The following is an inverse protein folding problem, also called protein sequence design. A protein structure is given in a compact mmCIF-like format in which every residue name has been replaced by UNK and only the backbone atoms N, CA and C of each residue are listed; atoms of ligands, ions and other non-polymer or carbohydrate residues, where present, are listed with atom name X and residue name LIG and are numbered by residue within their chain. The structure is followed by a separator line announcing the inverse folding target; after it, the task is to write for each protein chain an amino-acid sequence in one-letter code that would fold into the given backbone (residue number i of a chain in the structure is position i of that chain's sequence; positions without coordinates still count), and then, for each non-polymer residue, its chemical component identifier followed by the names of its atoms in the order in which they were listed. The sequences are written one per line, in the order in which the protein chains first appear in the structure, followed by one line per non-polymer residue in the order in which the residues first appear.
data_IF_607863200385
#
_entry.id   IF_607863200385
#
_cell.length_a   1.000
_cell.length_b   1.000
_cell.length_c   1.000
_cell.angle_alpha   90.00
_cell.angle_beta   90.00
_cell.angle_gamma   90.00
#
_symmetry.space_group_name_H-M   'P 1'
#
loop_
_entity.id
_entity.type
_entity.pdbx_description
1 polymer ?
#
# COMPACT_ATOMS: atom_id res chain seq x y z
N UNK A 1 7.29 -13.75 -2.85
CA UNK A 1 8.15 -13.21 -2.78
C UNK A 1 8.52 -12.10 -1.85
N UNK A 2 7.58 -11.33 -0.92
CA UNK A 2 7.88 -10.80 0.33
C UNK A 2 8.27 -11.61 1.41
N UNK A 3 7.90 -12.74 1.71
CA UNK A 3 8.54 -13.43 3.08
C UNK A 3 9.85 -14.06 2.39
N UNK A 4 10.57 -14.73 1.34
CA UNK A 4 11.90 -15.09 0.81
C UNK A 4 12.62 -13.89 0.92
N UNK A 5 12.04 -12.60 0.27
CA UNK A 5 12.85 -11.30 0.93
C UNK A 5 13.17 -10.74 2.05
N UNK A 6 12.06 -11.37 3.19
CA UNK A 6 12.34 -11.02 4.58
C UNK A 6 13.44 -11.88 4.96
N UNK A 7 13.36 -13.47 4.69
CA UNK A 7 14.11 -14.11 5.17
C UNK A 7 15.93 -14.14 4.43
N UNK A 8 15.57 -13.71 3.37
CA UNK A 8 17.00 -13.25 2.22
C UNK A 8 17.60 -12.06 3.13
N UNK A 9 17.22 -10.99 3.88
CA UNK A 9 17.31 -10.04 4.68
C UNK A 9 17.84 -9.94 5.87
N UNK A 10 17.34 -11.18 6.51
CA UNK A 10 17.90 -11.61 7.88
C UNK A 10 18.94 -12.06 7.49
N UNK A 11 19.17 -13.01 6.86
CA UNK A 11 20.34 -13.77 6.61
C UNK A 11 21.43 -12.76 6.23
N UNK A 12 21.23 -11.94 5.43
CA UNK A 12 22.23 -10.78 4.49
C UNK A 12 22.98 -10.07 6.04
N UNK A 13 21.82 -9.50 7.20
CA UNK A 13 21.80 -8.48 8.51
C UNK A 13 23.09 -9.62 8.88
N UNK A 14 22.74 -11.18 9.28
CA UNK A 14 23.77 -12.11 9.88
C UNK A 14 25.02 -12.22 8.94
N UNK A 15 25.17 -12.37 8.20
CA UNK A 15 26.44 -12.36 7.50
C UNK A 15 27.01 -11.04 7.35
N UNK A 16 26.71 -10.03 7.45
CA UNK A 16 27.34 -8.48 6.93
C UNK A 16 27.69 -8.59 5.64
N UNK A 17 27.15 -8.67 4.58
CA UNK A 17 26.96 -9.36 3.54
C UNK A 17 25.94 -8.15 2.67
N UNK A 18 26.81 -7.25 1.47
CA UNK A 18 26.30 -5.90 0.96
C UNK A 18 25.30 -6.32 -0.38
N UNK A 19 24.28 -6.39 -1.10
CA UNK A 19 24.03 -7.36 -2.00
C UNK A 19 24.33 -5.91 -3.26
N UNK A 20 25.04 -6.08 -4.57
CA UNK A 20 24.22 -5.48 -5.90
C UNK A 20 23.62 -4.53 -5.78
N UNK A 21 23.21 -3.88 -6.13
CA UNK A 21 22.58 -2.36 -6.57
C UNK A 21 21.06 -2.76 -8.02
N UNK A 22 21.84 -3.39 -8.39
CA UNK A 22 21.30 -3.57 -9.51
C UNK A 22 20.15 -5.00 -9.10
N UNK A 23 20.71 -5.88 -8.41
CA UNK A 23 19.89 -7.31 -7.74
C UNK A 23 18.89 -6.49 -6.55
N UNK A 24 18.98 -5.59 -5.72
CA UNK A 24 18.22 -4.80 -5.10
C UNK A 24 16.86 -4.35 -5.77
N UNK A 25 17.15 -3.27 -7.10
CA UNK A 25 16.14 -2.91 -7.80
C UNK A 25 15.04 -3.92 -8.11
N UNK A 26 15.78 -5.07 -8.92
CA UNK A 26 15.16 -5.94 -8.93
C UNK A 26 14.06 -6.73 -8.05
N UNK A 27 14.50 -7.16 -6.70
CA UNK A 27 13.73 -7.52 -5.98
C UNK A 27 12.48 -6.32 -5.12
N UNK A 28 12.93 -4.89 -5.11
CA UNK A 28 12.45 -4.03 -5.19
C UNK A 28 10.97 -4.24 -6.01
N UNK A 29 11.08 -4.06 -7.62
CA UNK A 29 10.23 -4.49 -8.70
C UNK A 29 9.27 -5.64 -8.33
N UNK A 30 9.82 -7.19 -7.85
CA UNK A 30 8.89 -8.34 -8.21
C UNK A 30 8.46 -7.88 -6.17
N UNK A 31 8.76 -7.40 -5.64
CA UNK A 31 7.98 -7.27 -4.04
C UNK A 31 6.67 -6.05 -4.30
N UNK A 32 7.10 -5.28 -5.34
CA UNK A 32 5.39 -3.99 -5.46
C UNK A 32 4.65 -5.12 -6.00
N UNK A 33 5.27 -5.52 -7.58
CA UNK A 33 4.19 -7.09 -8.28
C UNK A 33 3.59 -7.42 -6.98
N UNK A 34 4.15 -8.11 -6.27
CA UNK A 34 3.20 -8.95 -5.50
C UNK A 34 3.02 -8.33 -4.27
N UNK A 35 3.05 -7.15 -4.42
CA UNK A 35 2.17 -6.21 -3.42
C UNK A 35 0.22 -6.11 -3.65
N UNK A 36 0.77 -5.81 -5.49
CA UNK A 36 -0.30 -5.70 -6.16
C UNK A 36 -1.27 -6.65 -5.95
N UNK A 37 -0.49 -7.77 -6.46
CA UNK A 37 -1.33 -8.75 -6.55
C UNK A 37 -1.79 -9.49 -4.75
N UNK A 38 -1.16 -9.09 -3.55
CA UNK A 38 -2.16 -9.62 -2.15
C UNK A 38 -3.28 -8.24 -2.31
N UNK A 39 -3.00 -7.06 -2.56
CA UNK A 39 -4.08 -6.09 -2.48
C UNK A 39 -5.04 -6.68 -3.69
N UNK A 40 -5.14 -6.70 -4.50
CA UNK A 40 -6.23 -7.76 -5.39
C UNK A 40 -6.76 -8.82 -4.61
N UNK A 41 -6.06 -9.73 -4.32
CA UNK A 41 -6.74 -10.72 -3.77
C UNK A 41 -7.10 -10.44 -2.28
N UNK A 42 -6.89 -9.32 -1.27
CA UNK A 42 -7.51 -9.02 -0.52
C UNK A 42 -8.80 -8.09 -0.79
N UNK A 43 -8.95 -7.43 -1.71
CA UNK A 43 -10.31 -6.81 -2.44
C UNK A 43 -10.97 -7.61 -3.37
N UNK A 44 -10.88 -8.50 -3.93
CA UNK A 44 -11.45 -9.52 -4.03
C UNK A 44 -12.41 -10.38 -3.20
N UNK A 45 -11.32 -11.28 -2.52
CA UNK A 45 -12.64 -12.00 -1.18
C UNK A 45 -13.21 -10.93 -0.36
N UNK A 46 -12.67 -9.62 -0.70
CA UNK A 46 -13.84 -8.99 0.73
C UNK A 46 -14.69 -9.02 -0.02
N UNK A 47 -15.07 -8.64 -1.44
CA UNK A 47 -15.87 -8.57 -2.31
C UNK A 47 -16.96 -9.78 -2.30
N UNK A 48 -16.55 -11.00 -2.71
CA UNK A 48 -17.10 -12.16 -2.69
C UNK A 48 -17.81 -12.23 -1.35
N UNK A 49 -17.04 -12.00 -0.04
CA UNK A 49 -17.79 -12.27 1.06
C UNK A 49 -19.30 -11.53 1.52
N UNK A 50 -19.00 -10.49 0.62
CA UNK A 50 -19.95 -9.09 0.74
C UNK A 50 -21.08 -9.55 -0.17
N UNK A 51 -20.93 -10.72 -1.29
CA UNK A 51 -21.70 -11.11 -2.07
C UNK A 51 -21.82 -10.07 -3.67
N UNK A 52 -20.90 -9.21 -3.70
CA UNK A 52 -20.97 -8.35 -4.30
C UNK A 52 -19.70 -8.65 -5.31
N UNK A 53 -20.11 -10.03 -6.35
CA UNK A 53 -19.14 -10.75 -7.00
C UNK A 53 -19.13 -9.63 -8.86
N UNK A 54 -20.36 -8.98 -8.89
CA UNK A 54 -20.18 -7.72 -10.18
C UNK A 54 -20.22 -6.48 -10.30
N UNK A 55 -20.50 -6.18 -8.53
CA UNK A 55 -20.21 -4.48 -8.74
C UNK A 55 -18.76 -4.22 -8.63
N UNK A 56 -17.45 -4.83 -8.40
CA UNK A 56 -15.76 -4.39 -8.87
C UNK A 56 -15.55 -4.05 -9.65
N UNK A 57 -16.00 -4.52 -11.17
CA UNK A 57 -15.37 -4.23 -12.13
C UNK A 57 -16.08 -2.79 -12.33
N UNK A 58 -17.34 -2.21 -12.55
CA UNK A 58 -17.78 -1.01 -12.18
C UNK A 58 -17.41 0.15 -11.74
N UNK A 59 -16.78 0.08 -10.19
CA UNK A 59 -16.31 1.35 -10.05
C UNK A 59 -14.70 1.30 -10.44
N UNK A 60 -14.07 1.01 -11.32
CA UNK A 60 -12.77 0.89 -12.05
C UNK A 60 -12.89 2.36 -12.90
N UNK A 61 -14.18 1.94 -13.79
CA UNK A 61 -14.43 3.03 -14.77
C UNK A 61 -14.96 4.60 -14.60
N UNK A 62 -15.52 4.31 -13.26
CA UNK A 62 -15.68 6.24 -12.96
C UNK A 62 -14.85 6.97 -12.12
N UNK A 63 -14.01 6.46 -11.49
CA UNK A 63 -12.72 7.26 -10.52
C UNK A 63 -11.88 8.27 -11.24
N UNK A 64 -11.82 8.11 -12.93
CA UNK A 64 -10.70 8.80 -13.61
C UNK A 64 -10.90 10.57 -13.35
N UNK A 65 -12.12 10.85 -12.84
CA UNK A 65 -12.57 12.43 -13.49
C UNK A 65 -13.02 12.96 -11.85
N UNK A 66 -12.98 12.40 -10.62
CA UNK A 66 -12.78 12.96 -9.37
C UNK A 66 -11.17 13.05 -9.36
N UNK A 67 -10.85 12.48 -9.51
CA UNK A 67 -9.56 12.27 -8.35
C UNK A 67 -8.18 13.62 -8.97
N UNK A 68 -8.72 14.24 -10.50
CA UNK A 68 -8.35 15.04 -10.50
C UNK A 68 -7.99 16.43 -10.03
N UNK A 69 -9.61 16.56 -9.58
CA UNK A 69 -9.78 17.53 -8.47
C UNK A 69 -9.16 17.81 -7.32
N UNK A 70 -8.62 16.20 -6.37
CA UNK A 70 -8.42 16.04 -4.87
C UNK A 70 -6.65 16.39 -5.26
N UNK A 71 -6.37 16.41 -6.65
CA UNK A 71 -4.38 16.81 -6.42
C UNK A 71 -3.92 18.47 -6.73
N UNK A 72 -4.93 19.16 -6.59
CA UNK A 72 -4.87 20.35 -6.03
C UNK A 72 -4.20 20.92 -4.58
N UNK A 73 -4.68 19.99 -3.79
CA UNK A 73 -4.54 20.44 -2.27
C UNK A 73 -3.36 19.36 -1.83
N UNK A 74 -2.18 19.28 -1.91
CA UNK A 74 -1.10 18.54 -1.88
C UNK A 74 -0.35 19.43 -0.85
N UNK A 75 -0.13 18.64 0.40
CA UNK A 75 1.63 18.88 1.50
C UNK A 75 2.06 17.43 1.26
N UNK A 76 3.27 17.55 1.27
CA UNK A 76 4.56 16.30 1.26
C UNK A 76 4.51 15.65 2.70
N UNK A 77 4.58 14.40 2.15
CA UNK A 77 5.10 13.20 3.11
C UNK A 77 3.85 12.24 4.17
N UNK A 78 2.61 13.04 4.54
CA UNK A 78 1.46 11.71 4.71
C UNK A 78 0.34 12.56 3.76
N UNK A 79 -0.65 11.97 3.30
CA UNK A 79 -2.10 12.09 2.60
C UNK A 79 -2.96 11.77 4.08
N UNK A 80 -3.27 12.73 4.65
CA UNK A 80 -4.74 12.94 5.14
C UNK A 80 -5.45 12.98 4.26
N UNK A 81 -6.65 11.94 3.80
CA UNK A 81 -7.44 11.89 3.12
C UNK A 81 -8.57 12.74 3.71
N UNK A 82 -9.00 13.70 3.23
CA UNK A 82 -10.17 14.71 4.21
C UNK A 82 -11.33 14.09 2.57
N UNK A 83 -12.06 13.19 2.93
CA UNK A 83 -13.44 13.49 1.65
C UNK A 83 -14.73 14.13 1.80
N UNK A 84 -14.99 14.34 1.23
CA UNK A 84 -15.76 15.97 1.19
C UNK A 84 -17.10 14.51 1.24
N UNK A 85 -18.00 14.85 2.11
CA UNK A 85 -19.45 14.29 2.13
C UNK A 85 -20.03 13.50 0.57
N UNK A 86 -19.75 14.62 -0.31
CA UNK A 86 -20.32 14.41 -1.58
C UNK A 86 -20.05 13.46 -2.56
N UNK A 87 -19.26 12.23 -2.36
CA UNK A 87 -18.40 11.19 -2.68
C UNK A 87 -19.39 10.24 -2.48
N UNK A 88 -19.66 9.95 -1.21
CA UNK A 88 -20.18 8.94 -0.60
C UNK A 88 -21.74 9.06 -0.74
N UNK A 89 -22.58 9.93 -1.11
CA UNK A 89 -23.75 9.90 -1.39
C UNK A 89 -24.27 9.58 -2.46
N UNK A 90 -23.57 8.70 -3.37
CA UNK A 90 -23.73 8.55 -4.70
C UNK A 90 -24.48 6.99 -4.49
N UNK A 91 -23.96 6.51 -3.34
CA UNK A 91 -24.11 5.09 -3.59
C UNK A 91 -24.72 4.77 -1.83
N UNK A 92 -26.01 4.44 -1.40
CA UNK A 92 -26.51 4.39 -0.02
C UNK A 92 -26.14 3.06 -0.16
N UNK A 93 -26.00 2.04 -0.48
CA UNK A 93 -25.24 0.33 -0.43
C UNK A 93 -23.90 0.67 -0.01
N UNK A 94 -22.87 1.28 0.13
CA UNK A 94 -21.66 0.91 0.17
C UNK A 94 -21.75 1.15 1.88
N UNK A 95 -21.85 2.60 2.38
CA UNK A 95 -22.21 2.99 3.72
C UNK A 95 -22.68 2.34 4.92
N UNK A 96 -23.88 1.80 4.04
CA UNK A 96 -25.04 0.85 5.08
C UNK A 96 -24.13 -0.72 4.99
N UNK A 97 -23.21 -1.52 4.21
CA UNK A 97 -22.73 -2.56 4.19
C UNK A 97 -21.66 -2.96 4.67
N UNK A 98 -20.75 -1.55 4.59
CA UNK A 98 -19.29 -1.93 4.46
C UNK A 98 -19.06 -1.23 6.00
N UNK A 99 -19.60 0.20 6.40
CA UNK A 99 -19.47 1.00 7.50
C UNK A 99 -19.97 0.18 8.76
N UNK A 100 -20.80 -1.05 8.80
CA UNK A 100 -21.81 -1.23 10.18
C UNK A 100 -20.95 -2.07 11.21
N UNK A 101 -19.91 -2.78 10.77
CA UNK A 101 -19.10 -3.13 11.50
C UNK A 101 -17.42 -3.06 11.97
N UNK A 102 -17.23 -2.93 12.77
CA UNK A 102 -15.77 -2.63 13.15
C UNK A 102 -14.53 -1.33 13.31
N UNK A 103 -15.09 -0.53 14.04
CA UNK A 103 -14.04 0.36 14.13
C UNK A 103 -13.33 0.43 14.72
N UNK A 104 -11.92 0.12 14.56
CA UNK A 104 -10.21 -0.31 15.54
C UNK A 104 -10.04 1.32 16.10
N UNK A 105 -10.14 1.33 17.00
CA UNK A 105 -9.72 2.60 17.81
C UNK A 105 -8.02 2.43 17.88
N UNK A 106 -7.39 3.62 18.04
CA UNK A 106 -5.79 3.65 17.59
C UNK A 106 -5.21 3.36 19.19
N UNK A 107 -5.64 3.34 20.14
CA UNK A 107 -5.19 2.49 21.21
C UNK A 107 -5.26 0.90 21.03
N UNK A 108 -6.50 0.58 20.78
CA UNK A 108 -6.68 -0.71 20.91
C UNK A 108 -6.05 -1.29 19.18
N UNK A 109 -5.96 -0.63 19.22
CA UNK A 109 -4.56 -0.76 17.34
C UNK A 109 -3.05 -1.09 17.75
N UNK A 110 -2.50 -0.09 18.87
CA UNK A 110 -1.41 -0.24 19.41
C UNK A 110 -0.86 -1.47 20.69
N UNK A 111 -2.41 -1.60 21.38
CA UNK A 111 -1.78 -2.63 22.30
C UNK A 111 -1.96 -3.85 21.80
N UNK A 112 -2.95 -4.25 20.58
CA UNK A 112 -2.94 -5.60 20.19
C UNK A 112 -1.66 -6.09 19.42
N UNK A 113 -0.55 -5.00 18.97
CA UNK A 113 0.05 -5.24 18.21
C UNK A 113 -0.15 -4.99 16.53
N UNK A 114 -1.15 -4.49 16.43
CA UNK A 114 -1.47 -4.25 14.97
C UNK A 114 -0.79 -3.34 14.09
N UNK A 115 -0.82 -3.67 12.68
CA UNK A 115 0.22 -3.91 11.90
C UNK A 115 -0.44 -2.90 10.24
N UNK A 116 0.82 -2.23 9.62
CA UNK A 116 0.09 -2.13 8.07
C UNK A 116 -1.37 -1.39 7.59
N UNK A 117 -1.50 -1.56 7.08
CA UNK A 117 -3.31 -1.04 6.52
C UNK A 117 -3.86 -0.92 7.83
N UNK A 118 -4.13 -1.64 8.74
CA UNK A 118 -5.25 -2.03 9.90
C UNK A 118 -5.09 -0.52 10.64
N UNK A 119 -3.32 -0.94 11.40
CA UNK A 119 -2.78 0.84 11.78
C UNK A 119 -3.27 1.76 11.35
N UNK A 120 -2.80 1.97 9.89
CA UNK A 120 -2.79 3.26 9.15
C UNK A 120 -4.60 3.75 9.19
N UNK A 121 -5.47 2.48 9.29
CA UNK A 121 -7.01 2.95 9.12
C UNK A 121 -8.04 3.97 9.94
N UNK A 122 -7.17 4.04 11.23
CA UNK A 122 -7.57 5.14 12.28
C UNK A 122 -6.72 6.43 12.29
N UNK A 123 -5.58 6.60 11.10
CA UNK A 123 -4.79 7.63 10.66
C UNK A 123 -3.70 7.79 11.38
N UNK A 124 -2.70 6.71 11.81
CA UNK A 124 -1.74 6.68 12.27
C UNK A 124 -0.74 6.34 11.00
N UNK A 125 0.22 7.49 10.76
CA UNK A 125 1.36 7.40 9.19
C UNK A 125 2.33 6.59 10.08
N UNK A 126 2.31 5.51 9.73
CA UNK A 126 2.96 4.63 10.26
C UNK A 126 3.50 3.30 9.48
N UNK A 127 4.67 3.33 8.15
CA UNK A 127 5.10 2.35 7.74
C UNK A 127 6.07 2.01 7.85
N UNK A 128 6.96 0.49 7.20
CA UNK A 128 8.31 0.33 7.77
C UNK A 128 9.15 0.70 6.63
N UNK A 129 8.76 1.12 5.17
CA UNK A 129 9.58 1.61 4.24
C UNK A 129 10.21 3.46 4.40
N UNK A 130 9.46 3.77 4.92
CA UNK A 130 10.17 4.98 5.32
C UNK A 130 10.53 4.86 6.77
N UNK A 131 10.19 3.94 8.02
CA UNK A 131 10.55 4.39 8.94
C UNK A 131 12.12 3.28 9.22
N UNK A 132 12.13 2.87 8.81
CA UNK A 132 12.90 1.82 8.31
C UNK A 132 13.56 1.43 6.91
N UNK A 133 13.64 2.10 6.11
CA UNK A 133 14.29 1.60 4.38
C UNK A 133 15.26 0.18 4.24
N UNK A 134 14.75 -0.30 3.64
CA UNK A 134 15.70 -1.32 2.82
C UNK A 134 15.78 -1.29 1.57
N UNK A 135 17.07 -2.08 0.79
CA UNK A 135 17.04 -1.92 -0.39
C UNK A 135 17.53 -0.50 -0.83
N UNK A 136 16.71 -0.34 -2.28
CA UNK A 136 16.51 1.13 -2.80
C UNK A 136 15.34 1.71 -2.31
N UNK A 137 14.48 1.32 -1.04
CA UNK A 137 13.67 2.36 -0.72
C UNK A 137 14.16 4.08 -0.12
N UNK A 138 15.28 4.11 0.05
CA UNK A 138 15.84 5.53 0.15
C UNK A 138 15.45 6.27 -0.86
N UNK A 139 15.49 5.92 -1.42
CA UNK A 139 15.73 6.73 -3.35
C UNK A 139 14.45 6.54 -3.94
N UNK A 140 13.42 5.97 -3.44
CA UNK A 140 12.23 5.96 -3.55
C UNK A 140 11.39 7.49 -2.89
N UNK A 141 10.46 7.82 -3.35
CA UNK A 141 9.11 8.19 -2.60
C UNK A 141 8.31 8.08 -2.76
N UNK A 142 7.25 7.05 -2.14
CA UNK A 142 6.07 6.37 -1.87
C UNK A 142 5.57 7.40 -0.69
N UNK A 143 3.79 7.79 -1.20
CA UNK A 143 3.14 8.21 -0.49
C UNK A 143 2.64 7.66 0.09
N UNK A 144 1.84 7.57 1.67
CA UNK A 144 1.38 6.46 2.46
C UNK A 144 -0.21 7.21 2.24
N UNK A 145 -0.78 6.32 2.49
CA UNK A 145 -2.56 6.34 2.69
C UNK A 145 -2.96 6.32 3.77
N UNK A 146 -3.16 7.58 4.36
CA UNK A 146 -3.49 6.98 5.94
C UNK A 146 -5.55 7.20 5.88
N UNK A 147 -6.17 6.80 7.04
CA UNK A 147 -7.53 7.31 7.06
C UNK A 147 -7.64 7.64 7.99
N UNK A 148 -8.74 8.19 8.29
CA UNK A 148 -9.74 9.35 9.57
C UNK A 148 -10.38 8.73 10.48
N UNK A 149 -11.07 7.88 9.93
CA UNK A 149 -12.13 7.20 11.07
C UNK A 149 -11.76 5.27 11.19
N UNK A 150 -11.05 4.82 10.44
CA UNK A 150 -10.43 3.21 10.89
C UNK A 150 -11.52 2.73 10.86
N UNK A 151 -12.77 2.70 9.73
CA UNK A 151 -13.74 1.93 9.51
C UNK A 151 -13.37 0.92 8.63
N UNK A 152 -14.22 -0.24 7.71
CA UNK A 152 -13.54 -1.11 7.05
C UNK A 152 -13.20 -0.50 5.89
N UNK A 153 -14.41 0.75 5.36
CA UNK A 153 -14.49 2.18 3.99
C UNK A 153 -12.63 2.41 3.70
N UNK A 154 -12.41 3.27 4.83
CA UNK A 154 -11.16 3.85 4.91
C UNK A 154 -10.19 2.76 4.65
N UNK A 155 -9.94 1.53 4.93
CA UNK A 155 -9.42 0.59 5.05
C UNK A 155 -9.19 -0.41 3.64
N UNK A 156 -9.96 0.16 3.07
CA UNK A 156 -11.01 -0.82 1.90
C UNK A 156 -9.78 0.53 0.35
N UNK A 157 -9.87 1.85 0.93
CA UNK A 157 -9.61 2.88 0.15
C UNK A 157 -8.26 3.37 0.18
N UNK A 158 -7.39 2.90 1.55
CA UNK A 158 -5.81 2.55 1.63
C UNK A 158 -5.35 1.62 0.72
N UNK A 159 -5.70 0.31 0.82
CA UNK A 159 -5.37 -0.37 -0.27
C UNK A 159 -5.78 -0.33 -2.08
N UNK A 160 -6.64 0.46 -2.30
CA UNK A 160 -6.58 1.26 -4.05
C UNK A 160 -5.49 2.27 -3.79
N UNK A 161 -5.58 2.45 -3.14
CA UNK A 161 -4.43 3.82 -3.07
C UNK A 161 -3.16 3.48 -3.28
N UNK A 162 -2.35 2.25 -2.54
CA UNK A 162 -1.53 1.70 -2.24
C UNK A 162 -0.95 1.24 -3.33
N UNK A 163 -1.95 0.29 -4.08
CA UNK A 163 -1.87 -0.14 -5.51
C UNK A 163 -1.42 0.73 -6.89
N UNK A 164 -1.76 2.22 -6.50
CA UNK A 164 -1.81 3.53 -7.57
C UNK A 164 -0.51 3.74 -6.99
N UNK A 165 0.17 3.62 -5.99
CA UNK A 165 1.56 4.45 -5.33
C UNK A 165 2.34 2.90 -6.09
N UNK A 166 2.03 1.84 -5.91
CA UNK A 166 2.97 0.73 -6.32
C UNK A 166 3.26 0.74 -7.80
N UNK A 167 2.10 1.25 -8.87
CA UNK A 167 2.71 1.25 -10.19
C UNK A 167 3.53 2.56 -10.59
N UNK A 168 3.19 3.39 -9.67
CA UNK A 168 4.55 4.56 -9.61
C UNK A 168 5.82 4.34 -9.07
N UNK A 169 5.73 3.63 -7.89
CA UNK A 169 6.97 2.83 -7.91
C UNK A 169 8.23 1.96 -9.31
N UNK A 170 7.01 0.91 -9.16
CA UNK A 170 7.39 0.35 -10.73
C UNK A 170 8.19 1.05 -11.74
N UNK A 171 7.79 2.29 -12.31
CA UNK A 171 7.91 3.18 -13.32
C UNK A 171 9.31 3.45 -12.63
N UNK A 172 9.08 4.56 -11.67
CA UNK A 172 10.52 4.69 -11.14
C UNK A 172 11.73 3.76 -10.62
N UNK A 173 11.51 2.88 -10.78
CA UNK A 173 12.39 1.63 -10.28
C UNK A 173 13.07 1.30 -11.92
N UNK A 174 12.06 1.06 -12.68
CA UNK A 174 12.22 1.23 -14.55
C UNK A 174 13.29 1.90 -15.26
N UNK A 175 13.00 3.09 -14.48
CA UNK A 175 13.66 4.63 -15.24
C UNK A 175 14.92 4.78 -15.02
N UNK A 176 15.13 4.14 -13.69
CA UNK A 176 15.98 3.97 -12.32
C UNK A 176 17.22 2.92 -12.69
N UNK A 177 17.08 1.74 -13.22
CA UNK A 177 18.05 0.54 -13.12
C UNK A 177 19.00 0.52 -13.14
N UNK A 178 20.16 0.67 -12.58
CA UNK A 178 21.69 0.44 -13.14
C UNK A 178 21.71 -0.87 -13.67
N UNK A 179 22.60 -0.80 -14.68
CA UNK A 179 23.60 -1.92 -15.28
C UNK A 179 24.26 -2.52 -13.98
N UNK A 180 24.70 -3.75 -14.19
CA UNK A 180 25.56 -4.37 -12.88
C UNK A 180 25.35 -5.59 -12.69
N UNK A 181 26.05 -6.14 -11.74
CA UNK A 181 25.87 -7.42 -11.08
C UNK A 181 24.60 -7.97 -10.99
N UNK A 182 23.94 -9.10 -10.64
CA UNK A 182 23.16 -8.95 -9.69
C UNK A 182 23.33 -9.90 -8.85
N UNK A 183 24.43 -10.82 -8.54
CA UNK A 183 24.61 -11.99 -8.22
C UNK A 183 25.89 -11.37 -7.11
N UNK A 184 26.31 -11.36 -5.94
CA UNK A 184 27.10 -11.25 -4.84
C UNK A 184 28.40 -12.42 -6.08
N UNK A 185 29.36 -12.03 -5.80
CA UNK A 185 31.01 -12.33 -6.08
C UNK A 185 31.56 -12.76 -4.76
N UNK A 186 31.28 -14.25 -4.06
CA UNK A 186 31.29 -14.89 -3.08
C UNK A 186 32.64 -16.09 -4.03
N UNK A 187 33.61 -15.55 -3.56
CA UNK A 187 34.80 -16.77 -3.96
C UNK A 187 35.00 -17.89 -2.33
#
# INVERSE_FOLDING_TARGET
MAQEHAHSLAVQRLLNYEVPLRAQYIRVLFREITRISNHLLALTTQAMDVGHQLRSCWLLRRKRNSWNSMKESREPGCMPFHMTRRDVNRQPYLETTISRYLYCHYTASKGLGISRVMLRGPGVCWDLRRAAPYDVHDQLDPDIPVGTKGDRYDRYYIRIEEMQQRVRIIVQCLNQMPSGMIKVDDR
#
